data_IF_247396348662
#
_entry.id   IF_247396348662
#
_cell.length_a   1.000
_cell.length_b   1.000
_cell.length_c   1.000
_cell.angle_alpha   90.00
_cell.angle_beta   90.00
_cell.angle_gamma   90.00
#
_symmetry.space_group_name_H-M   'P 1'
#
loop_
_entity.id
_entity.type
_entity.pdbx_description
1 polymer ?
#
# COMPACT_ATOMS: atom_id res chain seq x y z
N UNK A 1 33.79 52.22 -13.16
CA UNK A 1 32.40 52.77 -13.35
C UNK A 1 31.69 52.27 -13.54
N UNK A 2 30.09 52.24 -12.91
CA UNK A 2 29.21 51.42 -13.08
C UNK A 2 28.94 50.07 -12.45
N UNK A 3 28.20 49.83 -11.35
CA UNK A 3 27.57 48.80 -10.54
C UNK A 3 26.24 48.75 -10.87
N UNK A 4 25.67 47.32 -10.71
CA UNK A 4 24.42 46.90 -10.82
C UNK A 4 24.04 46.04 -9.78
N UNK A 5 22.96 47.06 -9.16
CA UNK A 5 22.48 46.27 -7.84
C UNK A 5 21.83 44.94 -8.21
N UNK A 6 21.96 44.25 -7.49
CA UNK A 6 20.54 42.70 -7.22
C UNK A 6 19.31 43.51 -6.72
N UNK A 7 18.29 42.95 -7.20
CA UNK A 7 16.84 43.69 -6.51
C UNK A 7 16.45 42.13 -5.89
N UNK A 8 15.98 42.33 -4.59
CA UNK A 8 15.27 41.97 -4.23
C UNK A 8 13.81 42.01 -3.97
N UNK A 9 12.88 41.21 -4.28
CA UNK A 9 11.42 41.81 -4.48
C UNK A 9 10.94 41.25 -2.80
N UNK A 10 10.32 42.44 -2.25
CA UNK A 10 9.37 42.32 -0.99
C UNK A 10 8.45 42.41 -1.42
N UNK A 11 7.19 41.43 -1.05
CA UNK A 11 6.06 41.60 -1.25
C UNK A 11 5.28 42.17 -0.17
N UNK A 12 4.86 43.17 -0.24
CA UNK A 12 4.29 44.30 1.06
C UNK A 12 3.34 44.99 0.17
N UNK A 13 1.77 44.21 1.43
CA UNK A 13 0.51 44.46 0.80
C UNK A 13 0.05 46.16 1.34
N UNK A 14 -0.65 46.82 0.81
CA UNK A 14 -1.47 47.95 0.62
C UNK A 14 -2.45 48.05 0.58
N UNK A 15 -3.38 48.37 1.22
CA UNK A 15 -4.91 48.64 1.42
C UNK A 15 -4.89 49.94 0.65
N UNK A 16 -5.68 50.27 -0.26
CA UNK A 16 -6.20 51.91 -0.21
C UNK A 16 -7.95 51.83 -0.07
N UNK A 17 -8.38 52.40 0.45
CA UNK A 17 -9.57 52.78 0.67
C UNK A 17 -9.80 54.27 0.40
N UNK A 18 -10.83 54.09 -0.37
CA UNK A 18 -11.61 55.52 -0.96
C UNK A 18 -13.03 55.81 -1.41
N UNK A 19 -13.82 56.50 -0.94
CA UNK A 19 -15.36 55.87 -1.17
C UNK A 19 -15.88 56.53 -2.61
N UNK A 20 -16.83 56.15 -3.47
CA UNK A 20 -17.66 56.58 -4.12
C UNK A 20 -18.99 56.79 -3.79
N UNK A 21 -19.90 57.85 -3.76
CA UNK A 21 -20.98 58.16 -2.79
C UNK A 21 -21.91 57.71 -4.33
N UNK A 22 -22.62 57.72 -4.54
CA UNK A 22 -23.94 57.80 -5.60
C UNK A 22 -25.31 57.75 -4.84
N UNK A 23 -25.76 58.52 -5.08
CA UNK A 23 -27.06 58.88 -4.24
C UNK A 23 -28.32 58.35 -5.80
N UNK A 24 -29.29 57.46 -5.39
CA UNK A 24 -29.76 56.89 -6.24
C UNK A 24 -31.89 56.25 -5.33
N UNK A 25 -32.29 56.91 -5.29
CA UNK A 25 -33.89 57.30 -5.09
C UNK A 25 -34.49 55.95 -5.38
N UNK A 26 -35.52 56.23 -3.56
CA UNK A 26 -35.93 55.09 -3.09
C UNK A 26 -36.88 54.43 -4.14
N UNK A 27 -37.66 52.96 -4.78
CA UNK A 27 -38.87 52.67 -4.55
C UNK A 27 -38.64 51.78 -3.79
N UNK A 28 -40.19 52.09 -2.71
CA UNK A 28 -40.31 50.39 -2.20
C UNK A 28 -41.37 49.45 -2.81
N UNK A 29 -40.94 48.50 -3.12
CA UNK A 29 -41.10 47.47 -3.33
C UNK A 29 -41.69 46.43 -2.18
N UNK A 30 -42.76 46.26 -1.64
CA UNK A 30 -43.05 45.46 -0.37
C UNK A 30 -42.99 43.81 -0.65
N UNK A 31 -42.11 43.26 -0.11
CA UNK A 31 -41.92 42.08 -0.01
C UNK A 31 -42.28 41.26 0.82
N UNK A 32 -43.03 39.85 0.85
CA UNK A 32 -43.94 39.54 1.59
C UNK A 32 -42.77 38.77 2.72
N UNK A 33 -43.47 39.00 4.15
CA UNK A 33 -42.77 38.68 5.17
C UNK A 33 -42.86 36.87 5.23
N UNK A 34 -41.43 36.22 4.92
CA UNK A 34 -41.26 35.44 5.23
C UNK A 34 -41.18 35.12 6.98
N UNK A 35 -42.12 34.28 7.37
CA UNK A 35 -41.80 33.91 8.93
C UNK A 35 -40.73 32.84 8.84
N UNK A 36 -39.62 32.85 9.89
CA UNK A 36 -38.63 31.98 9.93
C UNK A 36 -39.32 30.76 10.31
N UNK A 37 -38.74 29.77 10.11
CA UNK A 37 -38.84 28.72 10.70
C UNK A 37 -38.03 28.11 11.36
N UNK A 38 -38.89 27.74 13.05
CA UNK A 38 -37.77 27.63 13.88
C UNK A 38 -37.21 26.58 13.92
N UNK A 39 -35.84 26.69 14.29
CA UNK A 39 -34.24 25.97 14.45
C UNK A 39 -34.94 24.79 14.71
N UNK A 40 -35.23 23.33 14.22
CA UNK A 40 -35.33 22.13 14.39
C UNK A 40 -33.89 21.99 15.35
N UNK A 41 -33.99 21.55 16.51
CA UNK A 41 -32.77 20.80 17.51
C UNK A 41 -32.68 19.83 17.01
N UNK A 42 -31.32 19.40 16.07
CA UNK A 42 -31.11 17.81 15.53
C UNK A 42 -30.36 17.67 17.37
N UNK A 43 -31.48 16.46 17.45
CA UNK A 43 -31.29 15.80 18.80
C UNK A 43 -29.45 15.10 18.68
N UNK A 44 -28.89 15.28 19.85
CA UNK A 44 -27.35 14.88 20.17
C UNK A 44 -27.36 13.98 19.57
N UNK A 45 -26.50 13.42 18.29
CA UNK A 45 -25.63 12.01 17.80
C UNK A 45 -25.08 11.63 19.09
N UNK A 46 -25.86 10.21 19.59
CA UNK A 46 -25.09 9.66 20.64
C UNK A 46 -23.97 9.15 20.28
N UNK A 47 -22.79 9.60 20.73
CA UNK A 47 -21.15 8.62 20.01
C UNK A 47 -21.64 7.19 20.51
N UNK A 48 -21.63 6.95 18.90
CA UNK A 48 -21.74 5.62 18.58
C UNK A 48 -20.20 4.78 19.41
N UNK A 49 -20.75 4.30 20.33
CA UNK A 49 -19.56 3.40 21.27
C UNK A 49 -18.70 2.38 20.20
N UNK A 50 -17.69 2.54 19.53
CA UNK A 50 -17.39 1.83 18.49
C UNK A 50 -16.41 0.96 19.60
N UNK A 51 -17.10 -0.25 19.78
CA UNK A 51 -16.26 -1.89 20.29
C UNK A 51 -15.30 -1.30 20.08
N UNK A 52 -13.96 -1.58 20.64
CA UNK A 52 -12.59 -1.58 20.57
C UNK A 52 -12.72 -3.18 20.49
N UNK A 53 -12.70 -3.92 19.74
CA UNK A 53 -12.22 -5.65 19.85
C UNK A 53 -11.06 -5.43 19.41
N UNK A 54 -10.23 -6.22 20.56
CA UNK A 54 -8.71 -6.65 20.10
C UNK A 54 -8.37 -7.31 18.62
N UNK A 55 -7.84 -6.67 17.86
CA UNK A 55 -7.63 -7.17 16.29
C UNK A 55 -7.15 -8.04 16.27
N UNK A 56 -6.65 -8.87 17.03
CA UNK A 56 -6.51 -10.43 17.04
C UNK A 56 -7.53 -11.26 17.73
N UNK A 57 -8.35 -12.58 17.70
CA UNK A 57 -8.60 -13.54 18.79
C UNK A 57 -7.61 -14.94 18.67
N UNK A 58 -7.74 -15.07 19.61
CA UNK A 58 -7.31 -16.73 19.65
C UNK A 58 -8.45 -17.56 19.21
N UNK A 59 -8.16 -18.57 18.49
CA UNK A 59 -9.08 -19.33 17.42
C UNK A 59 -8.70 -20.89 18.05
N UNK A 60 -9.95 -21.64 18.01
CA UNK A 60 -10.17 -22.71 19.06
C UNK A 60 -10.16 -23.64 17.57
N UNK A 61 -8.88 -24.71 17.16
CA UNK A 61 -8.74 -25.65 15.49
C UNK A 61 -9.42 -26.34 15.76
N UNK A 62 -10.51 -26.74 14.61
CA UNK A 62 -10.86 -28.29 14.69
C UNK A 62 -10.08 -29.48 14.97
N UNK A 63 -10.37 -30.27 15.88
CA UNK A 63 -9.27 -31.26 16.78
C UNK A 63 -9.61 -32.46 15.18
N UNK A 64 -10.59 -32.66 14.76
CA UNK A 64 -11.03 -33.52 13.82
C UNK A 64 -10.63 -33.05 12.17
N UNK A 65 -9.88 -31.92 12.29
CA UNK A 65 -9.50 -31.63 10.93
C UNK A 65 -8.36 -32.62 10.00
N UNK A 66 -8.13 -33.35 9.67
CA UNK A 66 -7.18 -34.44 9.35
C UNK A 66 -6.62 -33.44 8.00
N UNK A 67 -4.98 -33.47 8.23
CA UNK A 67 -4.12 -32.67 7.42
C UNK A 67 -4.66 -33.11 5.80
N UNK A 68 -5.10 -31.94 5.35
CA UNK A 68 -5.45 -31.76 4.11
C UNK A 68 -6.24 -30.69 3.58
N UNK A 69 -6.01 -30.21 2.21
CA UNK A 69 -5.85 -29.10 1.69
C UNK A 69 -7.23 -27.83 1.84
N UNK A 70 -7.89 -28.63 2.47
CA UNK A 70 -10.09 -27.97 3.11
C UNK A 70 -9.15 -27.37 4.46
N UNK A 71 -8.44 -27.89 5.58
CA UNK A 71 -7.61 -27.53 6.49
C UNK A 71 -6.92 -26.22 6.48
N UNK A 72 -6.35 -25.81 7.61
CA UNK A 72 -5.81 -24.79 7.77
C UNK A 72 -4.58 -24.78 7.67
N UNK A 73 -3.39 -24.30 6.86
CA UNK A 73 -1.81 -24.46 7.34
C UNK A 73 -1.93 -25.59 5.61
N UNK A 74 -2.80 -25.33 4.96
CA UNK A 74 -2.22 -26.67 4.00
C UNK A 74 -1.43 -25.89 2.96
N UNK A 75 -0.19 -25.55 2.73
CA UNK A 75 0.89 -24.57 1.84
C UNK A 75 1.22 -25.66 0.91
N UNK A 76 1.05 -26.55 -0.47
CA UNK A 76 1.75 -27.43 -1.15
C UNK A 76 2.59 -26.73 -1.88
N UNK A 77 2.39 -25.32 -2.48
CA UNK A 77 3.45 -24.77 -3.08
C UNK A 77 5.14 -24.93 -2.45
N UNK A 78 5.20 -24.97 -1.26
CA UNK A 78 6.63 -25.11 -0.49
C UNK A 78 7.16 -26.35 -1.00
N UNK A 79 6.52 -27.33 -0.96
CA UNK A 79 6.66 -28.69 -1.72
C UNK A 79 6.44 -29.38 -2.91
N UNK A 80 6.33 -28.42 -3.65
CA UNK A 80 5.88 -28.56 -5.40
C UNK A 80 7.38 -28.88 -6.22
N UNK A 81 6.75 -29.96 -6.93
CA UNK A 81 8.24 -30.39 -7.73
C UNK A 81 7.58 -30.30 -9.13
N UNK A 82 8.69 -30.20 -10.07
CA UNK A 82 8.82 -30.79 -11.56
C UNK A 82 8.30 -31.94 -11.90
N UNK A 83 7.70 -32.03 -13.22
CA UNK A 83 7.50 -33.30 -13.95
C UNK A 83 8.48 -34.14 -14.02
N UNK A 84 9.51 -33.69 -14.16
CA UNK A 84 11.60 -34.20 -13.82
C UNK A 84 11.44 -34.67 -12.58
N UNK A 85 10.53 -34.57 -11.18
CA UNK A 85 10.98 -34.62 -9.56
C UNK A 85 11.86 -33.81 -9.21
N UNK A 86 12.42 -32.98 -9.98
CA UNK A 86 12.90 -31.59 -9.59
C UNK A 86 12.10 -30.71 -8.47
N UNK A 87 12.93 -29.71 -7.07
CA UNK A 87 12.11 -28.98 -6.36
C UNK A 87 11.84 -27.83 -7.06
N UNK A 88 10.38 -27.37 -7.77
CA UNK A 88 10.35 -26.09 -7.85
C UNK A 88 9.64 -25.35 -6.81
N UNK A 89 9.63 -25.89 -5.58
CA UNK A 89 8.77 -24.94 -4.55
C UNK A 89 9.71 -23.88 -3.87
N UNK A 90 8.79 -22.89 -3.76
CA UNK A 90 9.06 -21.62 -2.73
C UNK A 90 9.67 -21.84 -1.30
N UNK A 91 9.96 -23.02 -0.64
CA UNK A 91 10.34 -23.25 0.22
C UNK A 91 11.36 -22.03 0.70
N UNK A 92 12.94 -21.96 -0.26
CA UNK A 92 13.77 -21.30 0.25
C UNK A 92 13.14 -19.44 0.01
N UNK A 93 12.44 -19.27 -0.11
CA UNK A 93 11.44 -18.04 -0.65
C UNK A 93 10.90 -17.74 0.91
N UNK A 94 10.23 -18.67 1.41
CA UNK A 94 9.41 -18.85 2.51
C UNK A 94 10.83 -18.44 3.30
N UNK A 95 11.78 -19.48 3.73
CA UNK A 95 13.22 -19.23 4.68
C UNK A 95 13.64 -17.96 4.54
N UNK A 96 13.94 -17.53 3.49
CA UNK A 96 14.76 -16.09 3.20
C UNK A 96 13.66 -14.88 3.80
N UNK A 97 12.51 -15.68 3.46
CA UNK A 97 11.29 -14.24 4.21
C UNK A 97 11.33 -14.49 5.87
N UNK A 98 11.29 -15.11 6.52
CA UNK A 98 11.76 -15.39 7.66
C UNK A 98 13.08 -14.91 8.26
N UNK A 99 13.78 -15.52 7.75
CA UNK A 99 15.16 -14.35 8.20
C UNK A 99 15.63 -12.81 8.11
N UNK A 100 14.43 -12.71 7.18
CA UNK A 100 14.74 -10.76 7.24
C UNK A 100 13.53 -10.80 8.35
N UNK A 101 12.19 -11.41 8.92
CA UNK A 101 11.66 -11.28 9.40
C UNK A 101 12.17 -11.29 10.83
N UNK A 102 13.26 -11.97 11.12
CA UNK A 102 14.26 -12.08 12.38
C UNK A 102 15.38 -11.43 12.45
N UNK A 103 16.14 -10.41 11.52
CA UNK A 103 16.96 -9.89 11.60
C UNK A 103 16.18 -8.22 12.01
N UNK A 104 14.35 -8.19 11.26
CA UNK A 104 13.81 -6.51 11.61
C UNK A 104 13.36 -6.72 13.39
N UNK A 105 13.30 -8.08 13.96
CA UNK A 105 13.09 -8.31 15.16
C UNK A 105 14.17 -8.05 16.11
N UNK A 106 15.60 -8.00 15.73
CA UNK A 106 16.55 -8.06 16.50
C UNK A 106 16.74 -6.57 16.76
N UNK A 107 16.36 -5.46 15.98
CA UNK A 107 16.38 -4.01 15.93
C UNK A 107 15.56 -3.24 17.24
N UNK A 108 16.34 -1.82 17.48
CA UNK A 108 15.44 -1.35 18.46
C UNK A 108 14.03 -0.59 17.85
N UNK A 109 13.30 -0.33 16.72
CA UNK A 109 12.92 -0.46 16.03
C UNK A 109 11.34 -1.25 16.37
N UNK A 110 11.87 -3.26 16.24
CA UNK A 110 10.96 -3.89 16.87
C UNK A 110 10.99 -3.79 18.08
N UNK A 111 11.89 -3.60 18.99
CA UNK A 111 11.58 -3.18 20.27
C UNK A 111 10.24 -2.49 20.75
N UNK A 112 10.53 -1.34 20.05
CA UNK A 112 9.90 -0.12 20.55
C UNK A 112 7.88 -0.45 19.91
N UNK A 113 7.97 -1.25 18.05
CA UNK A 113 6.61 -1.26 18.33
C UNK A 113 6.16 -2.43 18.64
N UNK A 114 7.15 -3.61 19.30
CA UNK A 114 5.92 -4.66 20.62
C UNK A 114 5.45 -3.92 21.41
N UNK A 115 6.82 -2.61 22.76
CA UNK A 115 6.53 -2.30 23.41
C UNK A 115 5.03 -1.45 23.65
N UNK A 116 4.77 -0.96 22.52
CA UNK A 116 3.21 -0.22 22.08
C UNK A 116 2.30 -1.10 21.18
N UNK A 117 2.52 -2.50 21.13
CA UNK A 117 1.80 -3.61 20.56
C UNK A 117 0.04 -3.87 21.50
N UNK A 118 -0.78 -3.84 20.39
CA UNK A 118 -2.26 -3.23 21.56
C UNK A 118 -2.77 -4.45 22.07
N UNK A 119 -1.73 -5.79 21.76
CA UNK A 119 -2.27 -7.54 21.96
C UNK A 119 -1.27 -7.64 22.97
N UNK A 120 -1.42 -7.70 23.77
CA UNK A 120 -0.36 -8.10 25.19
C UNK A 120 0.34 -9.65 25.11
N UNK A 121 -0.55 -10.34 24.88
CA UNK A 121 -0.31 -11.74 25.06
C UNK A 121 0.58 -12.03 23.91
N UNK A 122 0.81 -11.32 22.47
CA UNK A 122 1.60 -11.41 21.46
C UNK A 122 2.71 -10.51 21.22
N UNK A 123 4.19 -11.42 22.14
CA UNK A 123 5.47 -10.65 22.70
C UNK A 123 6.07 -10.60 21.31
N UNK A 124 7.30 -9.86 21.34
CA UNK A 124 8.03 -9.73 20.64
C UNK A 124 9.23 -10.99 20.57
N UNK A 125 9.37 -11.17 21.74
CA UNK A 125 10.52 -12.57 22.61
C UNK A 125 9.20 -14.03 21.88
N UNK A 126 7.93 -13.97 21.44
CA UNK A 126 7.23 -15.13 21.42
C UNK A 126 7.60 -14.97 19.82
N UNK A 127 7.28 -13.83 19.26
CA UNK A 127 7.21 -13.67 17.65
C UNK A 127 8.53 -14.53 17.21
N UNK A 128 9.60 -14.20 17.51
CA UNK A 128 11.05 -14.58 17.37
C UNK A 128 11.03 -16.50 17.88
N UNK A 129 10.88 -16.55 19.14
CA UNK A 129 10.81 -18.10 19.05
C UNK A 129 9.17 -18.38 18.30
N UNK A 130 8.76 -18.31 17.87
CA UNK A 130 7.76 -18.72 16.86
C UNK A 130 8.44 -19.15 15.34
N UNK A 131 8.88 -17.90 14.98
CA UNK A 131 9.82 -17.65 13.47
C UNK A 131 10.54 -18.23 13.57
N UNK A 132 11.37 -19.03 14.83
CA UNK A 132 12.68 -19.89 14.94
C UNK A 132 12.56 -20.87 14.52
N UNK A 133 10.98 -21.71 15.51
CA UNK A 133 10.58 -23.16 15.40
C UNK A 133 9.85 -22.93 14.01
N UNK A 134 9.02 -22.23 13.47
CA UNK A 134 8.88 -22.50 12.99
C UNK A 134 9.79 -22.94 10.78
N UNK A 135 10.91 -21.97 11.13
CA UNK A 135 11.53 -22.19 10.00
C UNK A 135 12.58 -23.92 10.24
N UNK A 136 12.65 -24.49 11.37
CA UNK A 136 12.50 -25.59 11.19
C UNK A 136 11.99 -26.77 10.65
N UNK A 137 10.46 -26.21 11.16
CA UNK A 137 9.61 -26.98 10.73
C UNK A 137 10.00 -26.81 9.13
N UNK A 138 9.87 -25.93 8.31
CA UNK A 138 9.97 -25.75 6.84
C UNK A 138 10.97 -26.60 6.59
N UNK A 139 12.09 -25.81 7.25
CA UNK A 139 13.32 -27.11 6.40
C UNK A 139 13.51 -28.30 6.53
N UNK A 140 12.73 -29.02 7.51
CA UNK A 140 12.95 -30.64 7.98
C UNK A 140 11.46 -31.65 7.65
N UNK A 141 10.56 -30.46 7.48
CA UNK A 141 9.53 -31.20 6.57
C UNK A 141 9.46 -31.68 5.23
N UNK A 142 8.82 -32.64 4.67
CA UNK A 142 8.99 -33.49 3.54
C UNK A 142 7.84 -33.22 3.14
N UNK A 143 6.87 -32.91 2.92
CA UNK A 143 5.41 -32.39 3.00
C UNK A 143 4.48 -31.67 3.41
N UNK A 144 3.24 -31.07 2.43
CA UNK A 144 2.78 -30.11 3.33
C UNK A 144 1.97 -30.74 4.41
N UNK A 145 1.50 -31.96 3.87
CA UNK A 145 0.59 -32.69 5.34
C UNK A 145 1.32 -32.96 6.81
N UNK A 146 2.68 -32.91 6.34
CA UNK A 146 3.50 -33.28 8.04
C UNK A 146 3.92 -31.71 8.32
N UNK A 147 4.05 -30.41 7.70
CA UNK A 147 3.72 -29.13 8.32
C UNK A 147 2.53 -28.78 9.07
N UNK A 148 1.74 -29.10 7.91
CA UNK A 148 0.41 -28.99 8.53
C UNK A 148 0.42 -28.97 10.21
N UNK A 149 0.56 -30.72 10.33
CA UNK A 149 -0.03 -30.99 11.50
C UNK A 149 1.01 -30.76 12.42
N UNK A 150 2.60 -30.57 12.41
CA UNK A 150 3.54 -30.14 13.39
C UNK A 150 2.68 -28.27 13.55
N UNK A 151 2.32 -27.44 12.74
CA UNK A 151 1.99 -26.44 13.13
C UNK A 151 0.66 -26.27 13.49
N UNK A 152 -0.26 -27.60 13.67
CA UNK A 152 -1.34 -27.71 14.71
C UNK A 152 -0.58 -27.58 16.20
N UNK A 153 -0.19 -28.67 15.93
CA UNK A 153 0.33 -29.32 17.46
C UNK A 153 1.01 -28.32 18.49
N UNK A 154 1.61 -27.26 17.56
CA UNK A 154 2.79 -26.28 18.18
C UNK A 154 2.29 -24.99 18.26
N UNK A 155 1.17 -24.70 17.46
CA UNK A 155 0.99 -23.38 17.20
C UNK A 155 -0.21 -23.06 17.86
N UNK A 156 -0.49 -21.84 18.64
CA UNK A 156 -1.65 -21.04 18.54
C UNK A 156 -1.46 -20.44 17.41
N UNK A 157 -3.40 -19.91 17.10
CA UNK A 157 -3.88 -19.87 15.75
C UNK A 157 -4.53 -18.10 16.52
N UNK A 158 -4.22 -17.11 16.43
CA UNK A 158 -5.12 -16.17 16.34
C UNK A 158 -5.57 -15.53 14.62
N UNK A 159 -6.97 -15.50 14.71
CA UNK A 159 -7.41 -14.95 13.50
C UNK A 159 -7.76 -13.38 13.77
N UNK A 160 -7.44 -12.70 12.76
CA UNK A 160 -7.79 -11.03 12.76
C UNK A 160 -9.87 -10.91 12.73
N UNK A 161 -10.50 -10.40 13.41
CA UNK A 161 -10.99 -10.04 13.33
C UNK A 161 -12.21 -9.43 12.24
N UNK A 162 -11.24 -8.90 11.73
CA UNK A 162 -11.89 -7.94 9.99
C UNK A 162 -12.63 -6.95 10.27
N UNK A 163 -13.34 -6.58 9.22
CA UNK A 163 -13.86 -5.22 9.74
C UNK A 163 -15.64 -5.31 10.41
N UNK A 164 -15.57 -6.64 10.28
CA UNK A 164 -17.17 -7.33 10.38
C UNK A 164 -17.16 -7.61 11.79
N UNK A 165 -16.12 -7.70 12.52
CA UNK A 165 -15.89 -9.19 13.78
C UNK A 165 -15.65 -10.57 13.51
N UNK A 166 -15.97 -11.20 12.35
CA UNK A 166 -16.59 -12.24 12.29
C UNK A 166 -15.27 -12.75 11.42
N UNK A 167 -14.00 -12.14 11.23
CA UNK A 167 -13.05 -12.36 10.79
C UNK A 167 -12.62 -11.87 9.09
N UNK A 168 -13.42 -11.54 8.45
CA UNK A 168 -13.76 -11.19 6.88
C UNK A 168 -12.57 -10.29 6.83
N UNK A 169 -11.91 -10.63 5.79
CA UNK A 169 -9.96 -9.94 5.53
C UNK A 169 -10.74 -9.85 4.16
N UNK A 170 -10.42 -7.95 3.53
CA UNK A 170 -10.21 -8.38 1.89
C UNK A 170 -8.95 -8.21 1.15
N UNK A 171 -8.82 -9.11 0.59
CA UNK A 171 -7.24 -8.95 -0.34
C UNK A 171 -7.49 -8.10 -1.05
N UNK A 172 -6.14 -7.60 -1.46
CA UNK A 172 -5.64 -7.06 -2.55
C UNK A 172 -4.62 -7.37 -2.59
N UNK A 173 -3.78 -7.09 -3.79
CA UNK A 173 -2.35 -7.64 -4.11
C UNK A 173 -1.35 -6.16 -4.87
N UNK A 174 -0.23 -6.05 -4.71
CA UNK A 174 0.77 -5.02 -4.96
C UNK A 174 1.78 -5.90 -5.38
N UNK A 175 2.61 -5.15 -6.74
CA UNK A 175 3.95 -5.91 -7.52
C UNK A 175 4.85 -4.57 -7.47
N UNK A 176 6.11 -4.92 -7.73
CA UNK A 176 6.68 -4.10 -8.69
C UNK A 176 7.57 -3.68 -9.92
N UNK A 177 6.14 -2.69 -10.49
CA UNK A 177 6.54 -2.63 -11.94
C UNK A 177 7.93 -2.41 -12.63
N UNK A 178 7.96 -2.66 -13.89
CA UNK A 178 9.28 -2.93 -14.40
C UNK A 178 8.64 -1.47 -16.03
N UNK A 179 9.66 -0.55 -15.46
CA UNK A 179 9.46 0.67 -16.59
C UNK A 179 10.64 1.11 -17.30
N UNK A 180 10.29 1.82 -18.42
CA UNK A 180 11.73 2.50 -19.11
C UNK A 180 11.61 3.85 -19.08
N UNK A 181 13.19 3.92 -18.08
CA UNK A 181 13.29 5.49 -17.83
C UNK A 181 14.80 6.08 -18.10
N UNK A 182 14.58 7.37 -17.63
CA UNK A 182 16.31 8.03 -17.91
C UNK A 182 16.52 8.61 -16.45
N UNK A 183 17.97 8.70 -16.83
CA UNK A 183 18.49 9.88 -15.22
C UNK A 183 18.64 11.30 -15.90
N UNK A 184 17.82 11.85 -17.13
CA UNK A 184 17.89 13.12 -17.76
C UNK A 184 16.81 13.17 -18.22
N UNK A 185 16.16 14.36 -17.98
CA UNK A 185 14.99 14.49 -19.00
C UNK A 185 15.40 14.77 -20.22
N UNK A 186 14.72 14.49 -21.15
CA UNK A 186 14.67 14.20 -22.57
C UNK A 186 13.19 14.69 -23.15
N UNK A 187 13.01 15.00 -24.55
CA UNK A 187 11.79 14.94 -25.47
C UNK A 187 10.56 13.68 -25.39
N UNK A 188 11.25 12.86 -24.63
CA UNK A 188 10.62 11.38 -24.82
C UNK A 188 10.33 10.94 -23.29
N UNK A 189 11.24 11.20 -22.32
CA UNK A 189 11.33 11.30 -20.53
C UNK A 189 11.18 12.73 -19.94
N UNK A 190 9.83 12.86 -19.58
CA UNK A 190 9.11 13.98 -19.34
C UNK A 190 9.02 13.72 -18.23
N UNK A 191 8.29 12.63 -17.64
CA UNK A 191 7.34 12.81 -15.91
C UNK A 191 8.43 12.35 -14.81
N UNK A 192 8.92 13.37 -13.76
CA UNK A 192 9.81 12.12 -12.99
C UNK A 192 9.84 11.91 -11.65
N UNK A 193 9.90 10.97 -11.24
CA UNK A 193 10.13 10.50 -9.96
C UNK A 193 11.06 11.48 -8.84
N UNK A 194 10.67 11.62 -8.29
CA UNK A 194 11.41 13.02 -7.00
C UNK A 194 12.06 12.01 -5.67
N UNK A 195 13.08 12.46 -5.61
CA UNK A 195 13.75 12.31 -3.67
C UNK A 195 13.02 13.34 -2.65
N UNK A 196 13.02 12.49 -1.45
CA UNK A 196 12.85 12.89 -0.03
C UNK A 196 13.25 14.17 -0.11
N UNK A 197 13.01 15.28 0.07
CA UNK A 197 13.89 16.71 0.28
C UNK A 197 14.25 16.45 2.13
N UNK A 198 15.54 17.05 2.07
CA UNK A 198 17.00 16.28 3.22
C UNK A 198 16.01 17.16 4.46
N UNK A 199 14.87 18.54 4.54
CA UNK A 199 14.44 19.19 5.16
C UNK A 199 12.74 18.92 5.51
N UNK A 200 12.22 17.67 5.15
CA UNK A 200 10.91 17.22 4.85
C UNK A 200 10.60 17.25 6.15
N UNK A 201 11.04 16.94 6.80
CA UNK A 201 11.05 16.88 8.25
C UNK A 201 10.30 18.39 9.00
N UNK A 202 10.57 19.35 8.34
CA UNK A 202 10.57 20.54 8.89
C UNK A 202 9.34 21.18 7.85
N UNK A 203 8.91 20.66 7.00
CA UNK A 203 7.61 20.78 6.73
C UNK A 203 6.66 21.21 7.41
N UNK A 204 6.33 22.49 7.09
CA UNK A 204 4.64 22.57 7.64
C UNK A 204 3.61 21.55 7.50
N UNK A 205 2.51 21.61 8.26
CA UNK A 205 0.85 20.33 8.02
C UNK A 205 0.36 21.35 8.07
N UNK A 206 -0.51 21.08 7.06
CA UNK A 206 -1.06 20.36 6.37
C UNK A 206 0.75 20.22 5.34
N UNK A 207 1.03 19.51 5.00
CA UNK A 207 2.33 19.12 3.63
C UNK A 207 1.16 19.77 2.18
N UNK A 208 2.51 19.90 1.58
CA UNK A 208 1.96 20.39 -0.03
C UNK A 208 1.33 19.54 -0.85
N UNK A 209 -0.32 19.59 -1.27
CA UNK A 209 -0.40 18.64 -2.33
C UNK A 209 0.01 18.18 -3.24
N UNK A 210 -0.25 17.13 -3.55
CA UNK A 210 0.39 16.66 -5.28
C UNK A 210 -0.19 17.83 -6.06
N UNK A 211 -0.76 18.41 -6.32
CA UNK A 211 -1.05 19.71 -7.79
C UNK A 211 0.12 20.60 -6.87
N UNK A 212 0.21 21.25 -5.87
CA UNK A 212 0.78 21.88 -5.44
C UNK A 212 2.49 21.71 -5.39
N UNK A 213 2.76 20.51 -5.81
CA UNK A 213 3.83 20.17 -6.21
C UNK A 213 4.28 19.56 -7.51
N UNK A 214 3.36 19.29 -8.25
CA UNK A 214 3.88 18.81 -9.34
C UNK A 214 2.95 19.34 -10.15
N UNK A 215 2.07 20.16 -9.96
CA UNK A 215 0.36 20.81 -11.21
C UNK A 215 -0.33 19.65 -11.52
N UNK A 216 -1.70 19.97 -12.14
CA UNK A 216 -2.31 19.11 -12.95
C UNK A 216 -1.66 18.20 -14.02
N UNK A 217 -0.47 18.69 -14.34
CA UNK A 217 0.04 17.67 -15.94
C UNK A 217 1.17 17.30 -14.98
N UNK A 218 1.52 17.24 -13.77
CA UNK A 218 2.98 16.65 -13.57
C UNK A 218 4.39 17.45 -13.99
N UNK A 219 3.96 18.73 -14.53
CA UNK A 219 5.43 19.41 -14.94
C UNK A 219 5.60 20.83 -14.40
N UNK A 220 5.01 21.09 -13.30
CA UNK A 220 5.15 22.27 -12.65
C UNK A 220 6.43 21.94 -11.52
N UNK A 221 7.06 20.75 -11.46
CA UNK A 221 8.09 20.49 -10.26
C UNK A 221 9.22 21.50 -10.34
N UNK A 222 9.72 22.11 -11.85
CA UNK A 222 10.42 22.59 -12.13
C UNK A 222 10.53 23.86 -11.54
N UNK A 223 9.51 24.88 -11.70
CA UNK A 223 8.81 26.27 -10.56
C UNK A 223 8.41 25.71 -8.79
N UNK A 224 8.15 24.56 -8.50
CA UNK A 224 7.81 24.35 -7.24
C UNK A 224 9.23 23.89 -6.21
N UNK A 225 8.76 23.33 -4.89
CA UNK A 225 9.94 23.37 -4.11
C UNK A 225 10.54 21.51 -4.21
N UNK A 226 10.14 21.27 -5.84
CA UNK A 226 10.38 19.31 -6.30
C UNK A 226 11.73 19.85 -6.94
N UNK A 227 12.33 21.29 -7.40
CA UNK A 227 13.05 21.82 -8.41
C UNK A 227 14.16 21.11 -7.76
N UNK A 228 15.12 20.74 -8.65
CA UNK A 228 16.43 19.77 -8.52
C UNK A 228 16.26 18.66 -7.42
N UNK A 229 15.28 17.95 -7.11
CA UNK A 229 15.02 16.54 -6.45
C UNK A 229 14.60 15.51 -7.36
N UNK A 230 14.72 16.17 -8.72
CA UNK A 230 14.29 14.48 -9.93
C UNK A 230 15.61 13.99 -9.59
N UNK A 231 14.89 12.47 -9.58
CA UNK A 231 15.79 11.28 -9.59
C UNK A 231 15.97 10.62 -10.43
N UNK A 232 14.42 10.47 -11.21
CA UNK A 232 14.05 9.71 -12.53
C UNK A 232 13.26 9.90 -13.75
N UNK A 233 13.41 10.51 -15.23
CA UNK A 233 12.44 10.53 -15.87
C UNK A 233 11.64 9.42 -16.39
N UNK A 234 10.65 9.18 -16.65
CA UNK A 234 9.91 8.55 -17.26
C UNK A 234 9.22 8.84 -18.63
N UNK A 235 8.87 7.89 -19.69
CA UNK A 235 8.42 8.47 -20.67
C UNK A 235 6.57 8.30 -20.28
N UNK A 236 6.24 8.02 -19.68
CA UNK A 236 4.50 7.75 -19.65
C UNK A 236 4.45 8.41 -18.30
N UNK A 237 3.06 9.21 -18.07
CA UNK A 237 2.50 9.74 -16.75
C UNK A 237 2.21 8.83 -16.07
N UNK A 238 1.10 7.97 -16.35
CA UNK A 238 0.73 6.89 -16.08
C UNK A 238 1.85 5.68 -14.88
N UNK A 239 2.93 5.61 -16.02
CA UNK A 239 3.80 4.96 -15.51
C UNK A 239 4.34 5.36 -14.36
N UNK A 240 4.51 6.80 -14.45
CA UNK A 240 4.68 7.57 -13.53
C UNK A 240 3.98 7.62 -12.13
N UNK A 241 2.22 7.84 -11.99
CA UNK A 241 1.66 7.78 -11.30
C UNK A 241 1.47 6.24 -10.92
N UNK A 242 2.02 5.54 -11.67
CA UNK A 242 2.01 4.02 -11.06
C UNK A 242 3.03 3.73 -9.97
N UNK A 243 4.11 3.86 -10.22
CA UNK A 243 5.17 3.93 -9.10
C UNK A 243 4.70 4.59 -7.65
N UNK A 244 4.71 5.59 -8.09
CA UNK A 244 3.74 6.02 -6.73
C UNK A 244 2.50 5.20 -6.01
N UNK A 245 1.66 5.01 -6.66
CA UNK A 245 0.77 3.91 -6.52
C UNK A 245 1.57 2.49 -5.49
N UNK A 246 2.36 1.72 -6.20
CA UNK A 246 3.00 0.75 -5.80
C UNK A 246 4.68 1.32 -4.73
N UNK A 247 4.93 2.10 -4.64
CA UNK A 247 5.61 2.78 -3.97
C UNK A 247 7.24 1.89 -4.56
N UNK A 248 7.41 1.29 -5.27
CA UNK A 248 8.36 0.56 -6.37
C UNK A 248 8.86 0.46 -7.86
N UNK A 249 9.41 0.56 -7.88
CA UNK A 249 9.65 0.10 -9.37
C UNK A 249 11.03 -0.69 -10.06
N UNK A 250 11.19 -1.29 -10.77
CA UNK A 250 12.72 -1.55 -11.27
C UNK A 250 12.55 -0.63 -12.73
N UNK A 251 13.60 -0.10 -12.81
CA UNK A 251 14.11 0.54 -13.87
C UNK A 251 15.03 0.34 -14.94
N UNK A 252 14.44 -0.01 -16.41
CA UNK A 252 15.65 -0.24 -17.25
C UNK A 252 15.35 1.45 -17.98
N UNK A 253 17.07 1.75 -17.93
CA UNK A 253 17.48 3.21 -18.12
C UNK A 253 17.66 3.49 -19.77
N UNK A 254 17.52 4.02 -20.27
CA UNK A 254 18.13 3.64 -22.10
C UNK A 254 19.35 4.52 -22.12
N UNK A 255 20.22 4.45 -20.91
CA UNK A 255 21.69 3.82 -21.03
C UNK A 255 22.23 2.39 -21.52
N UNK A 256 20.89 1.27 -20.78
CA UNK A 256 21.08 0.07 -21.37
C UNK A 256 21.33 -0.71 -19.88
N UNK A 257 21.37 0.29 -18.70
CA UNK A 257 21.69 -0.01 -17.38
C UNK A 257 20.28 -0.42 -16.41
N UNK A 258 20.42 -1.36 -15.48
CA UNK A 258 19.55 -1.21 -14.56
C UNK A 258 19.27 -1.25 -13.52
N UNK A 259 18.23 -0.36 -13.00
CA UNK A 259 18.35 0.41 -11.22
C UNK A 259 17.00 0.22 -10.76
N UNK A 260 16.65 0.64 -9.56
CA UNK A 260 15.41 0.34 -8.87
C UNK A 260 14.99 1.57 -8.13
N UNK A 261 13.76 2.16 -7.85
CA UNK A 261 13.26 2.82 -6.86
C UNK A 261 12.52 2.03 -5.64
N UNK A 262 12.74 2.37 -4.31
CA UNK A 262 11.74 2.22 -3.84
C UNK A 262 11.48 3.47 -2.62
N UNK A 263 9.89 3.39 -1.46
CA UNK A 263 9.66 5.08 -0.93
C UNK A 263 10.78 5.32 -0.02
N UNK A 264 10.63 6.78 -0.05
CA UNK A 264 11.48 6.93 0.59
C UNK A 264 10.51 8.39 1.85
N UNK A 265 9.77 8.30 1.32
CA UNK A 265 8.30 9.00 1.85
C UNK A 265 7.26 9.81 1.33
N UNK A 266 6.40 10.19 2.26
CA UNK A 266 5.27 10.71 1.34
C UNK A 266 4.60 11.98 2.41
N UNK A 267 3.93 12.75 1.52
CA UNK A 267 3.16 13.74 2.27
C UNK A 267 1.83 13.26 3.57
N UNK A 268 1.22 13.75 4.46
CA UNK A 268 0.54 13.02 5.05
C UNK A 268 -1.32 13.54 4.88
N UNK A 269 -1.42 13.32 3.47
CA UNK A 269 -2.86 13.24 2.82
C UNK A 269 -3.25 11.87 3.33
N UNK A 270 -4.44 11.49 3.17
CA UNK A 270 -5.08 10.49 2.76
C UNK A 270 -5.18 9.28 2.03
N UNK A 271 -5.17 8.22 1.57
CA UNK A 271 -5.27 7.88 0.15
C UNK A 271 -6.61 8.02 -0.36
N UNK A 272 -6.62 8.40 -2.02
CA UNK A 272 -7.64 8.49 -2.43
C UNK A 272 -7.38 7.18 -3.51
N UNK A 273 -8.43 6.60 -3.75
CA UNK A 273 -9.11 5.68 -4.53
C UNK A 273 -9.42 6.46 -6.52
N UNK A 274 -8.34 6.31 -6.94
CA UNK A 274 -8.88 7.03 -7.98
C UNK A 274 -9.84 6.36 -9.07
N UNK A 275 -10.00 4.73 -8.99
CA UNK A 275 -10.80 4.03 -9.57
C UNK A 275 -12.59 4.28 -8.82
N UNK A 276 -12.75 4.66 -8.20
CA UNK A 276 -14.00 5.41 -6.82
C UNK A 276 -14.30 6.10 -7.50
N UNK A 277 -13.22 7.07 -7.54
CA UNK A 277 -13.75 8.35 -8.01
C UNK A 277 -14.28 8.53 -9.69
N UNK A 278 -13.43 7.75 -10.43
CA UNK A 278 -13.89 7.50 -11.96
C UNK A 278 -15.31 6.51 -11.44
N UNK A 279 -15.77 6.09 -10.79
CA UNK A 279 -17.10 5.31 -10.87
C UNK A 279 -17.75 6.08 -10.03
N UNK A 280 -17.76 7.16 -9.31
CA UNK A 280 -18.43 8.15 -8.81
C UNK A 280 -18.81 9.44 -9.80
N UNK A 281 -18.07 9.75 -10.87
CA UNK A 281 -17.75 10.73 -12.01
C UNK A 281 -18.88 9.93 -13.03
N UNK A 282 -19.20 8.92 -13.19
CA UNK A 282 -19.66 7.66 -14.30
C UNK A 282 -19.06 7.16 -15.44
N UNK A 283 -17.68 7.69 -15.08
CA UNK A 283 -16.57 7.48 -15.98
C UNK A 283 -16.25 5.90 -16.72
N UNK A 284 -16.53 5.02 -15.20
CA UNK A 284 -16.43 3.43 -15.28
C UNK A 284 -17.29 3.02 -14.10
N UNK A 285 -18.37 1.70 -14.29
CA UNK A 285 -19.35 1.03 -13.36
C UNK A 285 -18.68 0.48 -12.30
N UNK A 286 -19.38 -0.01 -11.16
CA UNK A 286 -18.71 -0.02 -10.40
C UNK A 286 -17.87 -1.77 -10.27
N UNK A 287 -18.62 -2.43 -11.03
CA UNK A 287 -18.07 -3.86 -11.40
C UNK A 287 -16.49 -3.68 -12.66
N UNK A 288 -16.12 -2.65 -13.05
CA UNK A 288 -15.29 -2.67 -13.72
C UNK A 288 -13.88 -1.29 -13.06
N UNK A 289 -13.39 -1.69 -11.71
CA UNK A 289 -12.58 -0.94 -10.94
C UNK A 289 -11.36 -1.59 -10.90
N UNK A 290 -11.09 -2.67 -11.55
CA UNK A 290 -10.28 -3.09 -11.34
C UNK A 290 -8.77 -2.56 -12.66
N UNK A 291 -7.62 -3.15 -11.58
CA UNK A 291 -6.67 -2.09 -12.23
C UNK A 291 -6.15 -1.94 -13.73
N UNK A 292 -6.78 -3.17 -14.50
CA UNK A 292 -6.74 -3.25 -15.70
C UNK A 292 -7.50 -2.08 -16.87
N UNK A 293 -8.49 -2.12 -15.98
CA UNK A 293 -9.99 -0.92 -16.50
C UNK A 293 -9.22 0.31 -16.35
N UNK A 294 -8.83 -0.02 -15.35
CA UNK A 294 -8.80 1.98 -15.03
C UNK A 294 -6.87 2.12 -15.86
N UNK A 295 -6.38 1.68 -16.45
CA UNK A 295 -5.24 2.05 -16.84
C UNK A 295 -5.51 2.11 -18.23
N UNK A 296 -6.78 1.38 -18.57
CA UNK A 296 -7.09 0.84 -19.80
C UNK A 296 -8.06 1.93 -20.03
N UNK A 297 -8.37 2.66 -19.59
CA UNK A 297 -9.31 3.64 -19.27
C UNK A 297 -8.21 5.18 -19.71
N UNK A 298 -7.34 5.27 -18.88
CA UNK A 298 -6.32 6.72 -18.96
C UNK A 298 -5.92 6.48 -19.82
N UNK A 299 -5.25 4.81 -20.51
CA UNK A 299 -4.63 5.42 -22.09
C UNK A 299 -5.30 5.85 -22.94
N UNK A 300 -6.80 5.32 -23.51
CA UNK A 300 -7.77 5.72 -24.36
C UNK A 300 -8.42 7.33 -23.96
N UNK A 301 -7.91 7.92 -22.81
CA UNK A 301 -8.28 9.29 -22.31
C UNK A 301 -7.28 9.68 -21.91
N UNK A 302 -6.24 10.26 -22.34
CA UNK A 302 -4.63 10.74 -21.25
C UNK A 302 -5.29 12.24 -20.73
N UNK A 303 -6.02 12.85 -21.54
CA UNK A 303 -6.48 14.03 -20.86
C UNK A 303 -7.35 14.28 -19.50
N UNK A 304 -7.72 13.22 -19.21
CA UNK A 304 -8.41 12.67 -18.13
C UNK A 304 -7.31 12.72 -16.65
N UNK A 305 -6.51 12.28 -17.24
CA UNK A 305 -5.12 12.30 -16.00
C UNK A 305 -5.18 13.73 -15.12
N UNK A 306 -5.26 14.68 -15.77
CA UNK A 306 -5.09 16.26 -15.19
C UNK A 306 -6.53 16.16 -14.04
N UNK A 307 -7.65 15.68 -14.43
CA UNK A 307 -8.71 15.71 -13.68
C UNK A 307 -8.84 14.73 -12.61
N UNK A 308 -7.93 13.61 -12.95
CA UNK A 308 -7.80 12.90 -11.66
C UNK A 308 -7.03 12.28 -10.77
N UNK A 309 -5.94 12.47 -10.99
CA UNK A 309 -4.59 11.96 -10.27
C UNK A 309 -4.25 13.14 -9.51
N UNK A 310 -4.84 14.73 -9.52
CA UNK A 310 -4.70 15.41 -8.68
C UNK A 310 -5.61 15.20 -7.01
N UNK A 311 -6.67 14.53 -7.64
CA UNK A 311 -7.49 13.98 -6.61
C UNK A 311 -6.88 13.31 -5.47
N UNK A 312 -5.71 12.30 -6.00
CA UNK A 312 -5.26 11.67 -4.94
C UNK A 312 -4.21 12.99 -4.32
N UNK A 313 -4.37 13.86 -3.09
CA UNK A 313 -3.09 14.84 -3.16
C UNK A 313 -1.97 14.28 -2.25
N UNK A 314 -2.16 13.00 -2.05
CA UNK A 314 -0.77 12.19 -1.44
C UNK A 314 0.12 12.43 -2.34
N UNK A 315 1.71 12.81 -1.83
CA UNK A 315 2.88 12.76 -2.69
C UNK A 315 3.53 11.40 -2.42
N UNK A 316 3.96 11.08 -3.13
CA UNK A 316 5.19 10.30 -2.73
C UNK A 316 6.51 10.52 -3.07
N UNK A 317 7.15 10.22 -2.43
CA UNK A 317 9.21 10.97 -2.86
C UNK A 317 9.86 9.28 -2.58
N UNK A 318 10.82 8.78 -3.80
CA UNK A 318 11.31 7.66 -3.31
C UNK A 318 13.10 7.93 -3.30
N UNK A 319 13.60 6.87 -3.06
CA UNK A 319 15.65 7.13 -3.35
C UNK A 319 15.43 5.84 -4.79
N UNK A 320 16.79 6.08 -4.64
CA UNK A 320 17.49 4.53 -5.63
C UNK A 320 17.56 3.73 -4.80
N UNK A 321 17.52 2.34 -5.66
CA UNK A 321 18.07 1.29 -4.78
C UNK A 321 18.65 0.15 -5.15
N UNK A 322 19.55 0.57 -6.32
CA UNK A 322 20.56 -0.24 -7.14
C UNK A 322 20.14 -1.70 -7.84
N UNK A 323 19.01 -1.52 -8.06
CA UNK A 323 18.62 -3.02 -8.42
C UNK A 323 18.10 -4.31 -7.07
N UNK A 324 18.36 -3.63 -5.49
CA UNK A 324 18.25 -4.38 -4.71
C UNK A 324 16.76 -4.52 -4.57
N UNK A 325 16.39 -5.68 -4.20
CA UNK A 325 14.86 -6.00 -3.92
C UNK A 325 13.88 -4.98 -3.21
N UNK A 326 12.39 -4.35 -3.52
CA UNK A 326 11.45 -3.80 -2.89
C UNK A 326 12.06 -3.90 -1.53
N UNK A 327 11.56 -3.03 -0.48
CA UNK A 327 12.02 -3.16 1.05
C UNK A 327 10.57 -2.64 1.37
N UNK A 328 9.84 -3.61 2.37
CA UNK A 328 8.74 -2.95 3.26
C UNK A 328 8.75 -2.03 4.10
N UNK A 329 7.64 -1.86 5.17
CA UNK A 329 7.11 -0.51 5.88
C UNK A 329 8.59 -1.12 7.28
N UNK A 330 8.81 -2.19 7.66
CA UNK A 330 9.76 -2.75 8.47
C UNK A 330 11.67 -2.49 7.94
N UNK A 331 11.81 -2.03 6.90
CA UNK A 331 13.14 -1.88 6.35
C UNK A 331 13.54 -3.12 6.27
N UNK A 332 13.30 -4.27 5.87
CA UNK A 332 13.91 -5.01 5.11
C UNK A 332 13.20 -6.20 3.43
N UNK A 333 13.52 -6.42 2.73
CA UNK A 333 13.43 -7.39 1.41
C UNK A 333 11.96 -7.70 2.08
N UNK A 334 10.61 -7.46 0.85
CA UNK A 334 9.47 -8.19 0.74
C UNK A 334 10.15 -9.24 -0.85
N UNK A 335 9.63 -10.51 -0.03
CA UNK A 335 9.92 -11.60 -1.02
C UNK A 335 8.34 -11.86 -1.68
N UNK A 336 8.51 -12.11 -2.93
CA UNK A 336 7.40 -12.56 -3.59
C UNK A 336 6.55 -13.80 -3.50
N UNK A 337 5.14 -13.57 -3.09
CA UNK A 337 4.13 -14.52 -2.59
C UNK A 337 4.48 -15.08 -1.21
N UNK A 338 5.36 -14.28 -0.63
CA UNK A 338 5.80 -14.26 0.92
C UNK A 338 5.73 -13.53 2.04
N UNK A 339 5.77 -12.16 1.41
CA UNK A 339 4.89 -10.79 2.01
C UNK A 339 3.63 -10.61 1.95
N UNK A 340 3.34 -9.98 3.31
CA UNK A 340 2.42 -8.93 2.97
C UNK A 340 2.02 -7.57 3.96
N UNK A 341 1.25 -7.14 3.42
CA UNK A 341 1.49 -5.90 4.12
C UNK A 341 -0.11 -5.76 4.70
N UNK A 342 0.06 -4.89 6.17
CA UNK A 342 -1.44 -4.94 6.75
C UNK A 342 -1.13 -3.87 7.99
N UNK A 343 -2.11 -3.37 8.38
CA UNK A 343 -2.20 -1.88 9.80
C UNK A 343 -1.05 -2.44 10.57
N UNK A 344 0.01 -1.80 10.50
CA UNK A 344 0.78 -1.96 11.69
C UNK A 344 0.62 -1.38 13.03
N UNK A 345 -0.58 -0.62 13.09
CA UNK A 345 -0.81 -0.09 14.37
C UNK A 345 -1.78 -1.30 14.81
N UNK A 346 -2.13 -2.03 14.23
CA UNK A 346 -3.02 -3.15 14.90
C UNK A 346 -2.21 -5.21 14.66
N UNK A 347 -1.70 -4.90 13.53
CA UNK A 347 -0.81 -6.67 13.28
C UNK A 347 0.25 -6.26 13.80
N UNK A 348 1.20 -7.73 14.10
CA UNK A 348 2.27 -7.60 14.62
C UNK A 348 3.24 -7.99 13.83
N UNK A 349 4.09 -6.30 14.23
CA UNK A 349 5.33 -6.32 12.52
C UNK A 349 6.09 -7.89 12.34
N UNK A 350 6.42 -8.67 11.19
CA UNK A 350 7.44 -9.36 11.10
C UNK A 350 6.78 -10.32 11.27
N UNK A 351 5.34 -11.12 11.86
CA UNK A 351 5.08 -12.06 12.65
C UNK A 351 5.07 -12.94 11.54
N UNK A 352 4.65 -14.87 11.67
CA UNK A 352 4.35 -15.27 10.82
C UNK A 352 2.65 -15.36 10.88
N UNK A 353 2.26 -15.62 9.49
CA UNK A 353 0.65 -15.70 9.37
C UNK A 353 0.21 -16.33 8.36
N UNK A 354 -0.50 -17.06 8.27
CA UNK A 354 -1.68 -17.68 7.28
C UNK A 354 -2.07 -16.92 6.94
N UNK A 355 -2.35 -16.62 5.53
CA UNK A 355 -3.79 -16.14 4.31
C UNK A 355 -4.50 -17.25 4.22
N UNK A 356 -5.54 -17.42 3.66
CA UNK A 356 -6.53 -17.79 3.27
C UNK A 356 -7.36 -17.21 2.02
N UNK A 357 -7.16 -17.31 1.07
CA UNK A 357 -7.69 -16.55 0.50
C UNK A 357 -7.59 -16.88 -1.04
N UNK A 358 -8.34 -16.54 -2.20
CA UNK A 358 -8.59 -16.23 -3.27
C UNK A 358 -7.78 -15.59 -4.20
N UNK A 359 -6.67 -16.24 -5.29
CA UNK A 359 -5.61 -15.88 -5.86
C UNK A 359 -5.51 -16.18 -6.96
N UNK A 360 -5.47 -15.37 -8.27
CA UNK A 360 -5.30 -15.89 -9.36
C UNK A 360 -3.41 -16.36 -9.82
N UNK A 361 -4.00 -17.42 -10.66
CA UNK A 361 -2.29 -18.28 -10.65
C UNK A 361 -2.34 -18.31 -12.65
N UNK A 362 -1.71 -18.43 -13.05
CA UNK A 362 -1.43 -18.63 -14.64
C UNK A 362 -1.64 -20.10 -14.67
N UNK A 363 -2.72 -20.53 -15.49
CA UNK A 363 -2.59 -21.54 -16.19
C UNK A 363 -1.24 -22.59 -17.54
N UNK A 364 -1.69 -23.19 -17.83
CA UNK A 364 -0.61 -24.07 -18.83
C UNK A 364 -0.84 -23.26 -20.33
N UNK A 365 -1.74 -22.42 -20.26
CA UNK A 365 -2.24 -21.80 -21.52
C UNK A 365 -2.17 -20.38 -21.66
N UNK A 366 -1.73 -19.96 -20.46
CA UNK A 366 -1.00 -18.54 -19.62
C UNK A 366 -2.13 -17.48 -19.46
N UNK A 367 -3.22 -18.14 -19.48
CA UNK A 367 -4.51 -17.61 -18.94
C UNK A 367 -4.61 -17.37 -17.00
N UNK A 368 -5.35 -16.80 -16.51
CA UNK A 368 -5.32 -16.76 -15.27
C UNK A 368 -6.26 -17.09 -14.45
N UNK A 369 -6.08 -18.15 -13.73
CA UNK A 369 -7.46 -18.92 -12.84
C UNK A 369 -7.07 -18.87 -11.80
N UNK A 370 -8.38 -18.06 -10.80
CA UNK A 370 -8.80 -17.93 -9.79
C UNK A 370 -8.30 -19.02 -8.71
N UNK A 371 -7.68 -19.20 -7.85
CA UNK A 371 -7.60 -20.93 -6.94
C UNK A 371 -7.11 -20.37 -5.50
N UNK A 372 -8.38 -20.81 -4.53
CA UNK A 372 -8.25 -20.68 -2.96
C UNK A 372 -7.20 -21.09 -2.82
N UNK A 373 -6.09 -20.64 -1.65
CA UNK A 373 -4.96 -20.72 -1.37
C UNK A 373 -4.71 -20.83 -0.04
N UNK A 374 -4.08 -21.51 1.16
CA UNK A 374 -3.46 -21.04 2.50
C UNK A 374 -2.17 -21.28 2.04
N UNK A 375 -1.69 -19.74 2.47
CA UNK A 375 -0.33 -19.82 2.54
C UNK A 375 0.52 -19.37 3.60
N UNK A 376 1.64 -19.78 3.65
CA UNK A 376 2.62 -19.10 4.89
C UNK A 376 3.00 -17.95 4.33
N UNK A 377 3.02 -16.47 5.55
CA UNK A 377 3.43 -15.11 4.84
C UNK A 377 4.01 -14.66 6.10
N UNK A 378 4.93 -13.73 5.78
CA UNK A 378 5.11 -12.84 6.56
C UNK A 378 4.76 -11.39 6.95
N UNK A 379 4.37 -10.79 7.77
CA UNK A 379 3.78 -9.16 7.34
C UNK A 379 5.20 -7.97 8.08
N UNK A 380 5.43 -8.01 6.51
CA UNK A 380 6.80 -7.16 6.82
C UNK A 380 6.67 -5.90 5.74
N UNK A 381 5.17 -5.64 5.66
CA UNK A 381 4.68 -3.92 4.95
C UNK A 381 3.55 -3.78 5.50
N UNK A 382 3.46 -2.58 4.68
CA UNK A 382 2.21 -1.51 4.70
C UNK A 382 1.78 -0.66 3.91
N UNK A 383 0.71 -0.04 3.69
CA UNK A 383 0.55 1.39 2.93
C UNK A 383 -0.90 1.93 3.48
N UNK A 384 -1.08 3.18 2.84
CA UNK A 384 -1.33 4.00 2.89
C UNK A 384 -2.79 4.17 2.93
N UNK A 385 -3.31 2.93 1.83
CA UNK A 385 -4.65 2.34 2.06
C UNK A 385 -4.79 1.14 2.89
N UNK A 386 -3.86 0.86 3.75
CA UNK A 386 -4.24 -0.68 3.99
C UNK A 386 -4.42 -0.12 5.16
N UNK A 387 -5.73 -0.33 6.10
CA UNK A 387 -6.03 0.37 7.41
C UNK A 387 -7.12 -0.77 7.98
N UNK A 388 -7.15 -1.16 9.21
CA UNK A 388 -8.03 -1.55 10.09
C UNK A 388 -7.60 -3.40 9.68
N UNK A 389 -8.07 -4.30 11.10
CA UNK A 389 -7.94 -5.69 10.72
C UNK A 389 -8.54 -6.25 9.81
N UNK A 390 -9.35 -5.74 8.94
CA UNK A 390 -10.18 -6.22 7.73
C UNK A 390 -9.05 -5.89 6.18
N UNK A 391 -7.98 -5.78 6.51
CA UNK A 391 -7.17 -5.30 5.16
C UNK A 391 -6.10 -5.95 5.03
N UNK A 392 -5.86 -6.56 3.34
CA UNK A 392 -3.86 -7.14 3.71
C UNK A 392 -4.22 -6.55 1.96
N UNK A 393 -3.08 -6.71 1.66
CA UNK A 393 -2.36 -6.20 0.52
C UNK A 393 -0.90 -7.54 0.44
N UNK A 394 -1.28 -8.34 -1.02
CA UNK A 394 0.08 -9.45 -1.31
C UNK A 394 0.82 -9.17 -1.88
N UNK A 395 2.61 -8.99 -1.78
CA UNK A 395 2.87 -8.76 -2.37
C UNK A 395 3.00 -9.87 -3.89
N UNK A 396 3.04 -9.79 -5.18
CA UNK A 396 3.19 -10.58 -5.93
C UNK A 396 4.51 -11.16 -6.70
N UNK A 397 4.72 -9.80 -6.05
CA UNK A 397 6.74 -9.83 -6.90
C UNK A 397 6.62 -9.10 -7.95
N UNK A 398 7.93 -8.99 -9.08
CA UNK A 398 8.11 -7.81 -9.64
C UNK A 398 7.60 -8.32 -11.53
N UNK A 399 7.54 -7.10 -12.34
CA UNK A 399 7.20 -7.13 -13.43
C UNK A 399 5.60 -8.03 -14.42
N UNK A 400 5.77 -8.04 -15.62
CA UNK A 400 4.08 -8.12 -15.96
C UNK A 400 3.41 -9.09 -15.62
N UNK A 401 3.73 -10.36 -15.14
CA UNK A 401 2.63 -11.51 -14.58
C UNK A 401 2.33 -11.20 -13.43
N UNK A 402 3.20 -10.90 -12.37
CA UNK A 402 2.36 -10.37 -11.14
C UNK A 402 2.02 -8.80 -11.18
N UNK A 403 2.26 -7.70 -11.88
CA UNK A 403 1.43 -6.81 -12.27
C UNK A 403 -0.17 -7.16 -12.37
N UNK A 404 -0.23 -8.10 -13.50
CA UNK A 404 -1.36 -8.55 -14.21
C UNK A 404 -2.54 -9.27 -13.04
N UNK A 405 -1.59 -10.22 -12.26
CA UNK A 405 -2.02 -10.86 -11.27
C UNK A 405 -2.75 -10.03 -10.15
N UNK A 406 -2.02 -8.99 -9.63
CA UNK A 406 -1.97 -8.04 -8.52
C UNK A 406 -3.11 -6.89 -9.13
N UNK A 407 -3.24 -6.76 -10.44
CA UNK A 407 -4.72 -5.89 -10.90
C UNK A 407 -5.80 -6.83 -10.91
N UNK A 408 -5.93 -7.64 -10.55
CA UNK A 408 -7.33 -8.69 -10.93
C UNK A 408 -7.46 -9.48 -9.19
N UNK A 409 -6.48 -9.11 -8.52
CA UNK A 409 -6.60 -9.62 -7.22
C UNK A 409 -7.72 -9.30 -6.67
N UNK A 410 -8.63 -9.38 -6.23
CA UNK A 410 -9.66 -8.93 -5.04
C UNK A 410 -10.70 -9.96 -4.90
N UNK A 411 -10.78 -9.64 -3.21
CA UNK A 411 -11.48 -10.58 -2.80
C UNK A 411 -11.52 -10.61 -1.22
N UNK A 412 -12.72 -11.59 -0.53
CA UNK A 412 -12.53 -12.13 0.88
C UNK A 412 -12.20 -12.81 1.04
N UNK A 413 -11.25 -13.18 2.32
CA UNK A 413 -10.55 -13.92 2.73
C UNK A 413 -10.49 -14.09 4.15
N UNK A 414 -9.30 -15.06 4.97
CA UNK A 414 -9.06 -14.56 6.55
C UNK A 414 -7.44 -14.52 6.17
N UNK A 415 -7.00 -13.65 7.56
CA UNK A 415 -6.09 -13.82 8.19
C UNK A 415 -5.35 -14.43 9.43
N UNK A 416 -5.25 -15.26 9.45
CA UNK A 416 -4.37 -15.62 11.00
C UNK A 416 -2.59 -15.96 11.13
N UNK A 417 -2.44 -14.94 11.87
CA UNK A 417 -1.01 -15.33 13.03
C UNK A 417 -0.99 -16.72 13.97
N UNK A 418 0.39 -16.64 13.70
CA UNK A 418 0.89 -18.16 14.34
C UNK A 418 2.05 -17.73 15.74
N UNK A 419 1.77 -18.06 16.77
CA UNK A 419 2.15 -18.18 17.79
C UNK A 419 2.46 -19.14 18.65
N UNK A 420 3.71 -19.69 18.78
CA UNK A 420 4.54 -20.74 19.23
C UNK A 420 3.82 -21.13 20.86
N UNK A 421 3.03 -22.58 21.05
CA UNK A 421 2.47 -22.19 22.70
C UNK A 421 3.46 -21.99 23.35
N UNK A 422 3.27 -21.87 24.72
CA UNK A 422 3.97 -22.12 26.16
C UNK A 422 4.32 -23.31 26.33
#
# INVERSE_FOLDING_TARGET
>A
MKKKLSLLSFCLFMMITQPVFLVLTWVIQKSPVLTAAKPQLIPPVEPKVVKIFPPLKLLTLNPNCQPRQACLGWDYQIFQRSKSGGEVGDRWSLVNAIDHSLNYLKTPTATQAYNNYPVETITRDQVIRSLVRFRQLVVNSRSAAQLQDAVRQEFDVYQSVGNDGKGTVKFTAYYSPVYEASRIRTTEYKYPLYRLPKNFDQWTTPHPSRVELEGEDALLGKKSCLSGLELFWLRDRLDAYMVHIQGSATLNLNDGTKTSVGYAGGTDYPWTSISRELAKDGKLPLNKLALPNVISFFKSNPKEMNNYFPRWKRFIFFKETNGRLPHGNIGVPVTPERSIATDKSLMPPGALAIINAFFPYPTSHGNLETRRVSRFVLDQDTGSAIKTPGRVDYFMGNGNLAGRRAGITGGNGHLYYLILKR
#
